data_IF_222924042828
#
_entry.id   IF_222924042828
#
_cell.length_a   1.000
_cell.length_b   1.000
_cell.length_c   1.000
_cell.angle_alpha   90.00
_cell.angle_beta   90.00
_cell.angle_gamma   90.00
#
_symmetry.space_group_name_H-M   'P 1'
#
loop_
_entity.id
_entity.type
_entity.pdbx_description
1 polymer ?
#
# COMPACT_ATOMS: atom_id res chain seq x y z
N UNK A 1 0.61 -8.30 9.59
CA UNK A 1 0.62 -7.84 7.94
C UNK A 1 0.47 -9.04 7.03
N UNK A 2 -1.01 -8.68 5.47
CA UNK A 2 -0.77 -9.46 4.69
C UNK A 2 0.90 -9.48 3.71
N UNK A 3 1.11 -10.78 3.23
CA UNK A 3 2.37 -10.86 2.54
C UNK A 3 2.19 -9.70 0.87
N UNK A 4 1.02 -9.43 1.11
CA UNK A 4 0.72 -7.96 -0.04
C UNK A 4 0.93 -6.46 0.43
N UNK A 5 1.27 -6.60 1.95
CA UNK A 5 1.41 -5.23 2.96
C UNK A 5 0.26 -4.99 3.07
N UNK A 6 -0.61 -5.24 3.06
CA UNK A 6 -2.21 -5.14 3.47
C UNK A 6 -1.97 -5.27 4.77
N UNK A 7 -2.98 -4.78 5.55
CA UNK A 7 -3.45 -4.69 7.26
C UNK A 7 -5.35 -4.64 7.46
N UNK A 8 -5.55 -5.26 8.77
CA UNK A 8 -6.90 -5.37 8.83
C UNK A 8 -7.49 -6.68 7.96
N UNK A 9 -7.97 -7.90 9.26
CA UNK A 9 -8.50 -8.89 8.62
C UNK A 9 -10.42 -9.30 8.59
N UNK A 10 -10.80 -8.00 9.24
CA UNK A 10 -12.00 -7.68 9.08
C UNK A 10 -12.33 -6.93 8.79
N UNK A 11 -13.61 -7.24 8.15
CA UNK A 11 -14.60 -5.97 7.51
C UNK A 11 -15.13 -5.56 8.99
N UNK A 12 -15.89 -5.96 9.26
CA UNK A 12 -17.19 -5.30 10.66
C UNK A 12 -15.76 -4.89 11.75
N UNK A 13 -16.26 -3.68 11.64
CA UNK A 13 -15.63 -2.01 12.33
C UNK A 13 -13.99 -1.99 11.81
N UNK A 14 -13.50 -2.81 10.74
CA UNK A 14 -12.55 -2.22 9.57
C UNK A 14 -11.25 -2.35 10.78
N UNK A 15 -11.07 -3.85 11.09
CA UNK A 15 -10.21 -4.12 12.43
C UNK A 15 -9.84 -5.05 12.75
N UNK A 16 -8.52 -5.10 13.10
CA UNK A 16 -7.89 -6.17 13.53
C UNK A 16 -8.57 -6.91 14.63
N UNK A 17 -8.28 -8.22 14.32
CA UNK A 17 -8.74 -9.68 15.45
C UNK A 17 -7.49 -9.85 16.21
N UNK A 18 -7.59 -11.30 16.47
CA UNK A 18 -6.46 -11.80 16.97
C UNK A 18 -5.55 -11.98 16.19
N UNK A 19 -4.25 -11.83 17.07
CA UNK A 19 -2.80 -12.06 16.08
C UNK A 19 -2.19 -13.27 15.14
N UNK A 20 -2.25 -13.11 13.95
CA UNK A 20 -1.84 -13.54 13.06
C UNK A 20 -3.16 -14.26 12.33
N UNK A 21 -4.26 -13.80 12.54
CA UNK A 21 -5.35 -13.77 12.07
C UNK A 21 -5.18 -13.58 10.69
N UNK A 22 -5.12 -14.18 9.41
CA UNK A 22 -4.69 -13.32 7.66
C UNK A 22 -5.46 -14.28 7.12
N UNK A 23 -7.01 -14.43 7.75
CA UNK A 23 -8.04 -15.05 6.05
C UNK A 23 -7.79 -14.40 4.83
N UNK A 24 -7.58 -15.68 3.79
CA UNK A 24 -7.63 -14.58 2.33
C UNK A 24 -8.63 -14.00 1.69
N UNK A 25 -9.83 -14.83 2.13
CA UNK A 25 -11.02 -14.58 1.29
C UNK A 25 -12.05 -13.42 1.45
N UNK A 26 -11.95 -13.58 3.09
CA UNK A 26 -12.43 -12.14 3.79
C UNK A 26 -11.82 -11.06 4.28
N UNK A 27 -10.36 -11.04 3.76
CA UNK A 27 -9.32 -10.11 4.05
C UNK A 27 -10.23 -8.83 4.18
N UNK A 28 -10.27 -7.69 4.83
CA UNK A 28 -10.24 -6.29 4.57
C UNK A 28 -9.63 -5.69 3.67
N UNK A 29 -8.41 -5.62 4.58
CA UNK A 29 -7.24 -5.08 3.68
C UNK A 29 -7.63 -4.03 2.59
N UNK A 30 -7.75 -2.55 3.52
CA UNK A 30 -8.60 -1.55 2.57
C UNK A 30 -7.26 -0.99 2.45
N UNK A 31 -7.22 -0.36 1.18
CA UNK A 31 -6.47 0.47 0.43
C UNK A 31 -6.08 1.57 1.41
N UNK A 32 -7.03 2.29 2.32
CA UNK A 32 -6.69 3.35 3.23
C UNK A 32 -5.69 2.91 3.86
N UNK A 33 -5.87 1.78 4.85
CA UNK A 33 -5.17 1.08 5.60
C UNK A 33 -3.54 0.66 5.29
N UNK A 34 -3.21 0.25 3.99
CA UNK A 34 -2.16 0.08 3.40
C UNK A 34 -1.28 1.51 3.04
N UNK A 35 -2.09 2.03 2.66
CA UNK A 35 -1.23 3.89 2.82
C UNK A 35 -1.12 4.26 4.03
N UNK A 36 -1.70 3.97 5.37
CA UNK A 36 -0.95 4.63 6.38
C UNK A 36 -0.54 3.29 7.09
N UNK A 37 -0.26 2.41 6.42
CA UNK A 37 1.04 1.73 6.80
C UNK A 37 2.46 1.63 6.25
N UNK A 38 2.12 2.48 5.26
CA UNK A 38 3.37 2.72 4.37
C UNK A 38 4.33 4.35 4.78
N UNK A 39 2.83 5.07 5.44
CA UNK A 39 2.89 6.52 5.83
C UNK A 39 3.77 6.20 7.20
N UNK A 40 3.60 5.16 8.09
CA UNK A 40 3.83 4.98 9.50
C UNK A 40 5.59 4.40 9.23
N UNK A 41 5.52 3.37 8.25
CA UNK A 41 6.77 2.74 8.35
C UNK A 41 7.32 3.65 8.08
N UNK A 42 7.40 4.52 6.86
CA UNK A 42 7.96 5.64 6.32
C UNK A 42 8.30 6.69 7.59
N UNK A 43 7.54 6.86 8.61
CA UNK A 43 8.04 7.72 9.72
C UNK A 43 8.82 7.14 10.83
N UNK A 44 8.89 5.50 10.81
CA UNK A 44 9.60 4.83 11.27
C UNK A 44 11.39 5.12 10.76
N UNK A 45 10.97 5.30 9.77
CA UNK A 45 12.61 5.59 9.32
C UNK A 45 13.19 6.47 10.04
N UNK A 46 12.82 7.33 10.26
CA UNK A 46 13.19 8.78 11.03
C UNK A 46 14.13 8.63 12.56
N UNK A 47 13.69 7.74 12.85
CA UNK A 47 14.25 7.20 14.22
C UNK A 47 15.38 6.20 14.06
N UNK A 48 16.12 5.69 12.87
CA UNK A 48 16.52 4.71 12.60
C UNK A 48 16.94 3.99 10.76
N UNK A 49 17.82 4.13 9.92
CA UNK A 49 17.39 3.51 8.76
C UNK A 49 17.65 1.67 9.07
N UNK A 50 16.35 1.26 9.59
CA UNK A 50 16.41 0.17 9.83
C UNK A 50 15.94 -0.77 7.95
N UNK A 51 15.91 -1.24 7.29
CA UNK A 51 15.54 -1.56 6.26
C UNK A 51 14.06 -2.49 6.10
N UNK A 52 13.85 -2.92 7.74
CA UNK A 52 12.67 -3.34 7.57
C UNK A 52 11.44 -2.59 7.54
N UNK A 53 11.52 -1.64 7.79
CA UNK A 53 10.44 -0.24 7.00
C UNK A 53 10.65 -0.31 5.58
N UNK A 54 11.85 0.22 5.36
CA UNK A 54 11.59 0.38 4.23
C UNK A 54 11.30 -1.21 3.03
N UNK A 55 11.51 -2.38 3.29
CA UNK A 55 10.88 -3.05 2.91
C UNK A 55 9.19 -3.47 3.21
N UNK A 56 8.69 -2.67 4.32
CA UNK A 56 7.29 -2.87 4.38
C UNK A 56 6.84 -1.24 3.37
N UNK A 57 7.31 -0.45 3.52
CA UNK A 57 6.74 0.55 2.44
C UNK A 57 6.96 0.01 1.34
N UNK A 58 7.62 -0.56 0.31
CA UNK A 58 8.33 -1.14 -1.23
C UNK A 58 7.18 -1.94 -1.34
N UNK A 59 6.55 -2.78 -0.11
CA UNK A 59 5.43 -3.78 -0.29
C UNK A 59 4.49 -2.98 -0.14
N UNK A 60 4.28 -2.48 0.55
CA UNK A 60 2.90 -1.34 0.27
C UNK A 60 2.41 -0.57 -1.27
N UNK A 61 3.37 -0.08 -1.34
CA UNK A 61 3.71 0.62 -3.01
C UNK A 61 3.17 -0.11 -3.92
N UNK A 62 4.11 -1.35 -3.85
CA UNK A 62 4.28 -2.56 -5.67
C UNK A 62 3.03 -3.63 -5.23
N UNK A 63 2.09 -3.56 -4.28
CA UNK A 63 1.23 -4.84 -3.72
C UNK A 63 0.29 -4.51 -3.07
N UNK A 64 -0.26 -3.51 -1.87
CA UNK A 64 -0.69 -3.06 -1.45
C UNK A 64 -1.50 -2.14 -1.77
N UNK A 65 -0.58 -0.77 -2.82
CA UNK A 65 -1.37 -0.02 -3.21
C UNK A 65 -1.73 0.04 -5.07
N UNK A 66 -0.65 -0.09 -5.83
CA UNK A 66 -0.45 -0.32 -6.75
C UNK A 66 -1.48 -0.88 -7.59
N UNK A 67 -1.35 -2.05 -6.41
CA UNK A 67 -2.60 -3.38 -7.03
C UNK A 67 -3.94 -2.90 -7.13
N UNK A 68 -4.28 -1.90 -6.34
CA UNK A 68 -5.70 -1.80 -5.76
C UNK A 68 -6.22 -1.14 -6.81
N UNK A 69 -5.60 -0.04 -8.08
CA UNK A 69 -5.98 0.51 -9.10
C UNK A 69 -6.02 0.16 -10.19
N UNK A 70 -7.06 0.22 -11.19
CA UNK A 70 -6.56 0.19 -12.65
C UNK A 70 -5.66 0.52 -13.06
N UNK A 71 -5.30 0.24 -14.40
CA UNK A 71 -4.18 0.63 -15.09
C UNK A 71 -4.57 2.47 -15.73
N UNK A 72 -5.78 2.39 -16.26
CA UNK A 72 -6.15 3.59 -16.42
C UNK A 72 -6.73 4.62 -15.53
N UNK A 73 -6.22 4.32 -13.95
CA UNK A 73 -6.25 4.98 -12.96
C UNK A 73 -7.83 5.41 -12.43
N UNK A 74 -8.94 4.87 -12.68
CA UNK A 74 -10.13 5.33 -13.01
C UNK A 74 -10.93 4.62 -12.53
N UNK A 75 -10.65 3.43 -11.39
CA UNK A 75 -11.43 2.79 -10.90
C UNK A 75 -10.08 2.20 -9.68
N UNK A 76 -10.90 1.44 -8.46
CA UNK A 76 -10.19 1.09 -7.57
C UNK A 76 -10.72 -0.21 -6.88
N UNK A 77 -10.05 -0.71 -5.79
CA UNK A 77 -10.29 -1.96 -5.16
C UNK A 77 -10.44 -1.16 -3.67
N UNK A 78 -11.75 -0.76 -2.97
CA UNK A 78 -11.70 -0.34 -1.65
C UNK A 78 -10.93 -1.53 -0.32
N UNK A 79 -11.29 -2.56 -0.50
CA UNK A 79 -10.50 -4.15 0.16
C UNK A 79 -9.93 -4.74 -1.24
N UNK A 80 -8.97 -5.73 -0.73
CA UNK A 80 -7.90 -6.45 -1.39
C UNK A 80 -7.76 -7.40 -1.10
N UNK A 81 -8.90 -8.31 -1.18
CA UNK A 81 -8.54 -10.06 -0.47
C UNK A 81 -7.58 -10.53 -1.45
N UNK A 82 -6.92 -11.37 -0.82
CA UNK A 82 -5.76 -12.53 -1.35
C UNK A 82 -6.35 -13.52 -1.92
N UNK A 83 -7.84 -13.74 -2.00
CA UNK A 83 -8.28 -14.79 -2.51
C UNK A 83 -10.29 -14.69 -3.09
N UNK A 84 -10.37 -15.10 -4.25
CA UNK A 84 -11.51 -14.58 -4.98
C UNK A 84 -12.42 -15.81 -5.30
N UNK A 85 -13.02 -16.19 -5.09
CA UNK A 85 -13.81 -17.49 -5.74
C UNK A 85 -15.66 -16.91 -5.91
N UNK A 86 -15.45 -16.90 -7.50
CA UNK A 86 -16.50 -16.31 -8.41
C UNK A 86 -18.09 -17.46 -8.45
N UNK A 87 -17.90 -18.86 -8.01
CA UNK A 87 -18.76 -19.17 -7.50
C UNK A 87 -19.34 -19.04 -6.52
N UNK A 88 -19.03 -18.47 -5.39
CA UNK A 88 -20.24 -17.97 -4.71
C UNK A 88 -20.32 -16.43 -4.59
N UNK A 89 -20.03 -16.01 -5.47
CA UNK A 89 -20.64 -14.37 -6.18
C UNK A 89 -21.97 -14.73 -7.24
N UNK A 90 -21.99 -15.30 -7.33
CA UNK A 90 -23.26 -16.35 -8.89
C UNK A 90 -23.92 -16.75 -8.04
N UNK A 91 -24.09 -17.39 -7.03
CA UNK A 91 -25.21 -18.06 -6.57
C UNK A 91 -25.99 -17.22 -5.66
N UNK A 92 -27.61 -17.06 -5.80
CA UNK A 92 -28.33 -17.04 -4.35
C UNK A 92 -27.90 -17.92 -3.15
N UNK A 93 -27.26 -16.90 -2.99
CA UNK A 93 -26.32 -17.61 -1.33
C UNK A 93 -27.10 -18.11 -0.22
N UNK A 94 -27.98 -18.64 -0.11
CA UNK A 94 -29.24 -19.05 1.16
C UNK A 94 -28.96 -18.18 2.31
N UNK A 95 -29.67 -18.12 3.07
CA UNK A 95 -29.96 -17.16 4.30
C UNK A 95 -28.76 -17.57 5.23
N UNK A 96 -27.90 -18.74 5.07
CA UNK A 96 -26.52 -18.87 6.20
C UNK A 96 -25.33 -18.38 5.28
N UNK A 97 -25.27 -17.80 4.35
CA UNK A 97 -24.21 -17.35 4.04
C UNK A 97 -24.46 -15.08 4.02
N UNK A 98 -25.48 -15.07 4.55
CA UNK A 98 -26.02 -13.75 4.55
C UNK A 98 -24.81 -12.95 5.45
N UNK A 99 -23.72 -13.43 6.18
CA UNK A 99 -23.19 -13.23 7.39
C UNK A 99 -21.37 -12.71 6.71
N UNK A 100 -21.51 -13.22 5.36
CA UNK A 100 -20.33 -13.18 4.94
C UNK A 100 -20.29 -12.10 3.90
N UNK A 101 -19.81 -11.08 4.00
CA UNK A 101 -19.70 -9.93 3.07
C UNK A 101 -18.44 -10.34 2.11
N UNK A 102 -18.38 -11.23 0.97
CA UNK A 102 -17.44 -11.26 0.09
C UNK A 102 -17.10 -9.87 -0.81
N UNK A 103 -15.67 -9.02 -0.45
CA UNK A 103 -15.43 -8.27 -1.15
C UNK A 103 -15.13 -8.20 -2.77
N UNK A 104 -15.65 -7.17 -3.33
CA UNK A 104 -15.96 -7.07 -4.66
C UNK A 104 -14.54 -7.73 -5.58
N UNK A 105 -15.30 -8.38 -6.45
CA UNK A 105 -14.02 -8.98 -7.65
C UNK A 105 -13.67 -8.03 -8.86
N UNK A 106 -14.37 -6.64 -8.90
CA UNK A 106 -14.01 -5.97 -9.45
C UNK A 106 -13.57 -4.83 -9.24
N UNK A 107 -12.93 -3.74 -9.90
CA UNK A 107 -12.54 -2.41 -9.12
C UNK A 107 -13.74 -1.81 -9.73
N UNK A 108 -13.53 -0.48 -8.26
CA UNK A 108 -14.91 0.50 -8.96
C UNK A 108 -14.84 1.58 -9.00
N UNK A 109 -15.83 2.49 -9.84
CA UNK A 109 -15.30 3.66 -10.00
C UNK A 109 -15.55 4.76 -8.76
N UNK A 110 -16.87 4.50 -7.89
CA UNK A 110 -17.25 4.71 -6.93
C UNK A 110 -17.70 3.75 -5.73
N UNK A 111 -17.55 4.19 -4.83
CA UNK A 111 -17.47 3.30 -3.68
C UNK A 111 -19.04 3.99 -2.56
N UNK A 112 -19.09 3.13 -1.75
CA UNK A 112 -20.12 3.54 -1.41
C UNK A 112 -19.81 4.66 0.22
N UNK A 113 -18.20 4.18 0.56
CA UNK A 113 -17.43 4.90 1.54
C UNK A 113 -15.77 5.90 0.17
N UNK A 114 -15.67 6.81 -0.29
CA UNK A 114 -15.07 7.31 -0.78
C UNK A 114 -13.49 7.75 0.05
N UNK A 115 -13.02 7.05 0.48
CA UNK A 115 -12.44 7.72 1.52
C UNK A 115 -10.85 7.32 1.05
N UNK A 116 -10.62 6.09 -0.16
CA UNK A 116 -9.61 5.60 -0.74
C UNK A 116 -9.07 6.81 -1.92
N UNK A 117 -10.15 6.99 -2.54
CA UNK A 117 -9.51 8.36 -3.79
C UNK A 117 -9.01 9.16 -3.33
N UNK A 118 -9.05 10.24 -2.20
CA UNK A 118 -8.72 11.02 -1.63
C UNK A 118 -6.88 11.05 -1.01
N UNK A 119 -7.13 9.75 -0.52
CA UNK A 119 -5.91 9.24 0.14
C UNK A 119 -4.81 8.98 -0.99
N UNK A 120 -5.45 8.42 -1.54
CA UNK A 120 -4.20 8.00 -2.92
C UNK A 120 -3.84 8.73 -3.61
N UNK A 121 -4.61 9.91 -4.06
CA UNK A 121 -4.15 11.21 -4.45
C UNK A 121 -3.14 11.83 -3.74
N UNK A 122 -3.32 11.88 -2.86
CA UNK A 122 -2.36 12.27 -1.29
C UNK A 122 -1.22 11.47 -1.39
N UNK A 123 -1.18 10.03 -1.23
CA UNK A 123 0.04 9.15 -1.32
C UNK A 123 0.88 9.67 -2.58
N UNK A 124 0.61 9.63 -3.82
CA UNK A 124 1.01 9.50 -4.84
C UNK A 124 2.82 10.54 -4.85
N UNK A 125 2.29 11.84 -4.50
CA UNK A 125 3.28 12.78 -4.61
C UNK A 125 4.11 12.80 -3.55
N UNK A 126 3.53 11.93 -2.25
CA UNK A 126 4.55 12.00 -1.33
C UNK A 126 5.16 10.60 -1.48
N UNK A 127 5.38 9.66 -2.23
CA UNK A 127 6.37 8.49 -2.69
C UNK A 127 7.87 9.21 -3.20
N UNK A 128 7.39 10.48 -3.56
CA UNK A 128 9.44 10.91 -3.53
C UNK A 128 9.96 11.15 -2.42
N UNK A 129 9.36 11.16 -1.22
CA UNK A 129 10.07 11.38 0.18
C UNK A 129 10.25 10.11 0.88
N UNK A 130 10.07 9.29 0.49
CA UNK A 130 10.13 7.81 0.71
C UNK A 130 11.13 7.34 0.01
N UNK A 131 11.71 7.53 -1.01
CA UNK A 131 12.79 6.90 -1.72
C UNK A 131 14.09 7.45 -1.07
N UNK A 132 14.67 8.27 -0.64
CA UNK A 132 15.85 7.98 0.31
C UNK A 132 16.23 8.99 1.85
N UNK A 133 16.72 9.02 2.42
CA UNK A 133 17.08 9.67 3.87
C UNK A 133 18.47 10.34 3.74
N UNK A 134 19.03 11.14 4.26
CA UNK A 134 19.81 11.35 4.85
C UNK A 134 20.85 11.87 5.98
N UNK A 135 21.49 11.15 6.87
CA UNK A 135 21.61 11.45 8.61
C UNK A 135 23.05 12.41 8.80
N UNK A 136 22.93 12.58 7.52
CA UNK A 136 24.29 13.82 7.75
C UNK A 136 26.05 12.93 6.68
N UNK A 137 25.62 11.71 7.18
CA UNK A 137 27.09 11.41 6.91
C UNK A 137 26.61 9.85 5.91
N UNK A 138 25.92 9.59 5.42
CA UNK A 138 25.74 8.29 4.80
C UNK A 138 23.89 8.95 4.18
N UNK A 139 23.75 8.52 3.07
CA UNK A 139 22.47 8.59 2.22
C UNK A 139 22.05 7.01 1.41
N UNK A 140 20.62 6.89 2.62
CA UNK A 140 20.19 6.14 2.53
C UNK A 140 19.32 5.80 0.96
N UNK A 141 19.09 4.35 0.38
CA UNK A 141 18.61 3.79 -0.52
C UNK A 141 17.49 3.20 -0.23
N UNK A 142 16.24 3.68 0.12
CA UNK A 142 14.96 2.95 0.69
C UNK A 142 14.04 2.80 -0.58
N UNK A 143 14.06 2.91 -1.85
CA UNK A 143 13.39 2.64 -2.72
C UNK A 143 14.22 2.97 -4.31
N UNK A 144 14.18 0.93 -5.26
CA UNK A 144 14.87 1.53 -6.53
C UNK A 144 14.05 1.81 -7.35
N UNK A 145 13.44 2.92 -7.48
CA UNK A 145 12.85 3.61 -8.38
C UNK A 145 13.73 4.24 -9.09
N UNK A 146 12.91 4.75 -10.31
CA UNK A 146 14.02 5.68 -11.47
C UNK A 146 13.64 7.12 -11.06
N UNK A 147 14.53 7.55 -10.39
CA UNK A 147 14.43 8.83 -10.24
C UNK A 147 15.68 9.70 -9.97
N UNK A 148 15.78 11.60 -10.12
CA UNK A 148 16.18 12.11 -9.63
C UNK A 148 16.63 13.14 -8.35
N UNK A 149 17.51 13.08 -7.67
CA UNK A 149 17.45 13.90 -6.39
C UNK A 149 18.49 14.46 -6.20
N UNK A 150 18.51 15.21 -5.56
CA UNK A 150 19.51 16.51 -5.67
C UNK A 150 19.54 16.63 -3.63
N UNK A 151 21.37 16.60 -3.03
CA UNK A 151 21.09 16.59 -2.27
C UNK A 151 21.89 17.74 -1.59
N UNK A 152 21.74 18.48 -0.52
CA UNK A 152 22.09 20.00 -0.07
C UNK A 152 22.83 19.68 1.32
N UNK A 153 24.30 20.10 1.87
CA UNK A 153 24.45 20.00 3.25
C UNK A 153 25.59 21.55 3.12
N UNK A 154 24.73 22.08 4.32
CA UNK A 154 25.29 23.30 4.73
C UNK A 154 25.67 24.54 3.52
N UNK A 155 24.13 24.55 2.81
CA UNK A 155 23.94 25.20 1.52
C UNK A 155 25.22 25.02 -0.21
N UNK A 156 25.61 23.96 0.31
CA UNK A 156 26.22 23.63 -0.93
C UNK A 156 25.77 22.54 -1.29
N UNK A 157 25.40 22.20 -2.82
CA UNK A 157 25.22 21.37 -3.87
C UNK A 157 26.01 20.16 -3.19
N UNK A 158 25.96 18.95 -2.82
CA UNK A 158 26.98 17.45 -2.82
C UNK A 158 26.47 16.50 -3.86
N UNK A 159 26.10 16.59 -4.09
CA UNK A 159 25.46 14.85 -5.53
C UNK A 159 24.20 15.30 -5.66
N UNK A 160 24.26 14.91 -7.07
CA UNK A 160 23.16 14.09 -8.10
C UNK A 160 23.52 13.08 -7.84
N UNK A 161 21.70 12.30 -7.81
CA UNK A 161 21.82 10.47 -7.86
C UNK A 161 20.85 10.73 -8.40
N UNK A 162 21.43 9.50 -9.54
CA UNK A 162 20.15 9.40 -10.82
C UNK A 162 20.40 7.54 -10.62
N UNK A 163 19.17 6.98 -10.47
CA UNK A 163 18.73 5.91 -10.88
C UNK A 163 18.13 5.24 -11.86
N UNK A 164 18.73 4.47 -12.57
CA UNK A 164 18.47 4.82 -14.12
C UNK A 164 18.05 3.67 -14.25
N UNK A 165 17.31 3.00 -14.81
CA UNK A 165 16.69 1.44 -15.19
C UNK A 165 17.15 1.14 -16.51
N UNK A 166 18.37 0.14 -16.25
CA UNK A 166 19.16 -0.97 -16.83
C UNK A 166 17.80 -1.03 -18.31
N UNK A 167 17.60 -0.62 -19.01
CA UNK A 167 16.88 -1.13 -20.29
C UNK A 167 17.70 -2.29 -21.06
N UNK A 168 16.40 -3.56 -21.02
CA UNK A 168 17.27 -4.65 -21.50
C UNK A 168 17.40 -4.65 -23.09
#
# INVERSE_FOLDING_TARGET
MYITGGIGSSGAGEAFTVDYDLPNLISYTESCAALALALFANRMLRFGADSKYSDVVERVIYNGFLSSLSLDGKSFFYQNPLEIMPRMHKRDVSVHHRSVNLPPMQRSEVFACSCCPPNIVRFIPSIANMLYSDDGEVIYVHQFMQSLTTIERDGKRMKRFELVEDKP
#
